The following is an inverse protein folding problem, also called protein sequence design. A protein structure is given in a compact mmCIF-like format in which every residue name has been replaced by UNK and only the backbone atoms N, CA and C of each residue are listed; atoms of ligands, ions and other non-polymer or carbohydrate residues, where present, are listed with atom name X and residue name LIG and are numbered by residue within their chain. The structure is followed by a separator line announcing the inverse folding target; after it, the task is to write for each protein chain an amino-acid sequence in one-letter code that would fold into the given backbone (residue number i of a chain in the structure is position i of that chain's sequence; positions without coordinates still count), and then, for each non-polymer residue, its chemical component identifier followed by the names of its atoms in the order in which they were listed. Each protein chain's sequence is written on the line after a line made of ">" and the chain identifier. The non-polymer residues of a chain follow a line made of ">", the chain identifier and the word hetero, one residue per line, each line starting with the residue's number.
data_IF_564512821719
#
_entry.id   IF_564512821719
#
_cell.length_a   1.000
_cell.length_b   1.000
_cell.length_c   1.000
_cell.angle_alpha   90.00
_cell.angle_beta   90.00
_cell.angle_gamma   90.00
#
_symmetry.space_group_name_H-M   'P 1'
#
loop_
_entity.id
_entity.type
_entity.pdbx_description
1 polymer ?
#
# COMPACT_ATOMS: atom_id res chain seq x y z
N UNK A 1 8.34 -1.08 -10.00
CA UNK A 1 9.30 -0.79 -9.14
C UNK A 1 8.35 0.28 -8.14
N UNK A 2 9.17 0.20 -6.68
CA UNK A 2 8.76 1.17 -5.69
C UNK A 2 7.70 2.02 -5.92
N UNK A 3 8.05 3.12 -6.78
CA UNK A 3 7.25 4.93 -6.79
C UNK A 3 5.95 4.35 -7.56
N UNK A 4 6.34 3.71 -8.93
CA UNK A 4 5.37 3.29 -9.99
C UNK A 4 4.07 2.60 -9.28
N UNK A 5 4.39 1.57 -8.56
CA UNK A 5 3.62 0.41 -7.62
C UNK A 5 2.64 0.90 -6.85
N UNK A 6 3.25 1.50 -5.99
CA UNK A 6 2.70 2.07 -5.12
C UNK A 6 2.21 3.64 -4.75
N UNK A 7 1.87 4.40 -6.37
CA UNK A 7 2.09 5.82 -6.78
C UNK A 7 2.24 6.89 -5.88
N UNK A 8 3.54 6.85 -5.48
CA UNK A 8 4.15 7.93 -4.56
C UNK A 8 3.92 9.18 -4.70
N UNK A 9 4.41 9.56 -6.26
CA UNK A 9 4.19 11.02 -6.51
C UNK A 9 3.14 11.61 -6.23
N UNK A 10 2.85 12.27 -5.14
CA UNK A 10 1.61 12.40 -4.92
C UNK A 10 1.62 13.17 -3.42
N UNK A 11 0.85 14.24 -3.13
CA UNK A 11 1.19 14.96 -1.62
C UNK A 11 0.40 14.25 -0.55
N UNK A 12 0.89 13.01 -0.22
CA UNK A 12 -0.45 12.00 0.27
C UNK A 12 0.47 11.70 1.88
N UNK A 13 1.45 12.49 2.01
CA UNK A 13 2.35 12.19 2.90
C UNK A 13 2.04 12.70 4.72
N UNK A 14 1.04 14.06 4.63
CA UNK A 14 1.05 15.01 5.84
C UNK A 14 0.38 13.94 7.20
N UNK A 15 -0.80 12.95 6.45
CA UNK A 15 -1.32 12.16 7.47
C UNK A 15 -0.42 11.10 7.93
N UNK A 16 0.27 10.62 7.81
CA UNK A 16 1.10 9.73 8.09
C UNK A 16 2.06 10.24 9.58
N UNK A 17 2.39 11.69 9.45
CA UNK A 17 2.90 12.15 10.72
C UNK A 17 2.43 11.97 11.80
N UNK A 18 1.41 11.85 12.14
CA UNK A 18 0.98 11.55 13.86
C UNK A 18 0.16 9.83 13.48
N UNK A 19 0.26 9.17 14.18
CA UNK A 19 -0.34 7.65 14.34
C UNK A 19 -0.21 6.62 13.42
N UNK A 20 1.04 6.84 13.55
CA UNK A 20 1.62 5.84 12.35
C UNK A 20 1.85 5.92 11.02
N UNK A 21 2.49 5.31 10.41
CA UNK A 21 2.16 5.11 9.06
C UNK A 21 1.15 4.15 8.60
N UNK A 22 1.64 2.60 9.46
CA UNK A 22 0.95 1.27 8.89
C UNK A 22 -0.26 0.96 9.69
N UNK A 23 -0.78 0.15 9.09
CA UNK A 23 -1.79 -0.62 9.92
C UNK A 23 -3.39 0.51 9.92
N UNK A 24 -3.40 1.48 9.22
CA UNK A 24 -4.32 2.56 8.92
C UNK A 24 -5.26 2.00 7.39
N UNK A 25 -6.55 1.98 7.53
CA UNK A 25 -6.74 1.90 6.09
C UNK A 25 -7.01 3.44 5.99
N UNK A 26 -6.28 4.30 5.31
CA UNK A 26 -6.78 5.38 4.72
C UNK A 26 -6.36 5.55 3.30
N UNK A 27 -7.41 6.01 1.92
CA UNK A 27 -7.17 5.73 0.40
C UNK A 27 -5.78 5.91 -0.07
N UNK A 28 -5.00 6.83 0.44
CA UNK A 28 -3.93 7.48 0.00
C UNK A 28 -2.81 6.44 0.71
N UNK A 29 -2.91 5.44 1.54
CA UNK A 29 -1.86 4.79 2.59
C UNK A 29 -1.88 3.16 1.14
N UNK A 30 -1.56 3.41 -0.11
CA UNK A 30 -1.53 2.66 -1.04
C UNK A 30 -0.70 0.93 -0.77
N UNK A 31 0.40 1.14 -0.20
CA UNK A 31 0.88 0.31 0.93
C UNK A 31 0.14 -0.65 1.38
N UNK A 32 -1.12 -0.54 2.08
CA UNK A 32 -2.25 -1.31 3.49
C UNK A 32 -2.59 -1.89 2.59
N UNK A 33 -3.10 -1.61 1.04
CA UNK A 33 -3.85 -2.82 -0.37
C UNK A 33 -3.15 -3.62 0.01
N UNK A 34 -4.11 -4.86 0.21
CA UNK A 34 -3.89 -6.34 -0.15
C UNK A 34 -3.71 -6.65 -1.63
N UNK A 35 -3.90 -6.28 -2.56
CA UNK A 35 -4.76 -6.05 -4.10
C UNK A 35 -3.88 -7.61 -4.77
N UNK A 36 -2.66 -7.95 -4.00
CA UNK A 36 -1.85 -8.81 -4.73
C UNK A 36 -2.15 -10.47 -4.03
N UNK A 37 -2.83 -10.34 -3.01
CA UNK A 37 -2.94 -11.89 -2.35
C UNK A 37 -3.00 -12.60 -3.22
N UNK A 38 -4.29 -12.46 -4.44
CA UNK A 38 -4.73 -13.48 -4.90
C UNK A 38 -3.45 -13.81 -5.95
N UNK A 39 -2.77 -13.13 -6.52
CA UNK A 39 -1.56 -13.12 -7.59
C UNK A 39 -0.86 -13.88 -6.51
N UNK A 40 -0.75 -13.63 -5.35
CA UNK A 40 0.44 -14.46 -4.52
C UNK A 40 0.16 -15.82 -4.04
N UNK A 41 -1.02 -15.96 -3.68
CA UNK A 41 -1.46 -17.19 -3.74
C UNK A 41 -2.08 -18.09 -4.99
N UNK A 42 -2.23 -17.76 -6.28
CA UNK A 42 -2.25 -18.68 -7.55
C UNK A 42 -0.34 -18.95 -8.07
N UNK A 43 0.34 -17.97 -7.83
CA UNK A 43 2.07 -18.22 -7.68
C UNK A 43 2.70 -19.20 -6.64
N UNK A 44 1.79 -19.55 -5.76
CA UNK A 44 2.00 -20.40 -4.85
C UNK A 44 1.22 -21.60 -4.90
N UNK A 45 0.55 -22.00 -5.49
CA UNK A 45 -0.72 -23.24 -5.76
C UNK A 45 -0.89 -23.48 -4.99
N UNK A 46 -1.91 -22.16 -3.84
CA UNK A 46 -2.54 -22.20 -3.23
C UNK A 46 -4.28 -21.75 -4.08
#
# INVERSE_FOLDING_TARGET
>A
AIIRDLDLLRPIYSKTAAYGHFGRPEPEFTWEKTDRVDALRKAAGL
#
